data_IF_455237366727
#
_entry.id   IF_455237366727
#
_cell.length_a   1.000
_cell.length_b   1.000
_cell.length_c   1.000
_cell.angle_alpha   90.00
_cell.angle_beta   90.00
_cell.angle_gamma   90.00
#
_symmetry.space_group_name_H-M   'P 1'
#
loop_
_entity.id
_entity.type
_entity.pdbx_description
1 polymer ?
#
# COMPACT_ATOMS: atom_id res chain seq x y z
N UNK A 1 -90.08 -8.56 11.64
CA UNK A 1 -89.70 -7.44 10.59
C UNK A 1 -89.44 -6.32 10.70
N UNK A 2 -88.87 -5.19 9.98
CA UNK A 2 -87.90 -4.26 9.87
C UNK A 2 -86.64 -4.37 10.10
N UNK A 3 -86.30 -4.27 9.03
CA UNK A 3 -84.62 -3.55 8.67
C UNK A 3 -84.42 -1.91 8.83
N UNK A 4 -83.09 -1.94 9.15
CA UNK A 4 -82.64 -0.39 9.06
C UNK A 4 -81.53 -0.95 8.02
N UNK A 5 -81.05 0.39 7.36
CA UNK A 5 -80.17 0.90 6.49
C UNK A 5 -78.71 0.62 6.18
N UNK A 6 -78.31 1.00 4.85
CA UNK A 6 -76.51 0.79 4.79
C UNK A 6 -76.10 2.18 4.95
N UNK A 7 -74.81 2.00 5.55
CA UNK A 7 -74.11 2.96 5.90
C UNK A 7 -73.10 2.92 4.64
N UNK A 8 -72.95 4.27 4.25
CA UNK A 8 -71.81 4.77 3.13
C UNK A 8 -70.37 4.16 3.36
N UNK A 9 -69.88 3.87 2.50
CA UNK A 9 -68.03 3.27 2.90
C UNK A 9 -67.56 4.67 2.21
N UNK A 10 -67.06 5.45 3.58
CA UNK A 10 -65.90 6.42 2.66
C UNK A 10 -64.42 6.39 2.41
N UNK A 11 -64.67 6.15 1.31
CA UNK A 11 -62.65 5.88 0.55
C UNK A 11 -61.95 6.93 1.54
N UNK A 12 -60.63 7.12 1.89
CA UNK A 12 -60.09 8.02 2.29
C UNK A 12 -58.70 7.84 1.71
N UNK A 13 -58.36 7.99 0.24
CA UNK A 13 -57.37 8.18 -0.22
C UNK A 13 -56.35 8.41 0.82
N UNK A 14 -54.85 7.66 0.74
CA UNK A 14 -54.04 8.02 1.66
C UNK A 14 -53.17 8.50 0.54
N UNK A 15 -52.53 9.92 -0.05
CA UNK A 15 -51.44 10.35 -0.66
C UNK A 15 -50.11 10.06 0.16
N UNK A 16 -49.79 9.54 -0.80
CA UNK A 16 -47.83 9.09 0.44
C UNK A 16 -47.11 10.83 -0.26
N UNK A 17 -46.69 11.46 0.09
CA UNK A 17 -45.65 13.02 -0.02
C UNK A 17 -44.51 11.78 -0.53
N UNK A 18 -44.05 11.90 -1.03
CA UNK A 18 -42.52 11.70 -1.28
C UNK A 18 -41.47 12.52 -0.69
N UNK A 19 -40.60 12.39 0.02
CA UNK A 19 -39.85 13.74 0.30
C UNK A 19 -38.75 13.10 -0.43
N UNK A 20 -38.27 14.11 -1.36
CA UNK A 20 -36.88 14.07 -2.17
C UNK A 20 -35.59 14.63 -1.40
N UNK A 21 -34.65 13.50 -1.13
CA UNK A 21 -33.80 14.23 -0.17
C UNK A 21 -33.26 15.32 -1.02
N UNK A 22 -32.22 16.53 -0.84
CA UNK A 22 -31.34 16.83 -1.32
C UNK A 22 -29.88 15.62 -1.40
N UNK A 23 -29.30 15.30 -2.88
CA UNK A 23 -28.31 14.86 -2.79
C UNK A 23 -27.19 15.48 -2.51
N UNK A 24 -26.76 15.02 -1.07
CA UNK A 24 -25.45 14.78 -0.28
C UNK A 24 -24.19 14.95 -1.02
N UNK A 25 -23.96 16.04 -1.43
CA UNK A 25 -22.29 15.89 -2.21
C UNK A 25 -21.73 15.52 -0.84
N UNK A 26 -20.72 13.82 -1.25
CA UNK A 26 -20.34 12.88 -0.45
C UNK A 26 -18.62 13.80 -0.45
N UNK A 27 -18.41 14.13 0.63
CA UNK A 27 -16.65 14.79 1.00
C UNK A 27 -15.79 13.47 -0.19
N UNK A 28 -15.61 14.03 -1.19
CA UNK A 28 -14.61 13.53 -2.34
C UNK A 28 -13.31 12.82 -1.14
N UNK A 29 -13.72 11.25 -0.62
CA UNK A 29 -12.66 10.66 -0.14
C UNK A 29 -11.46 10.67 -1.15
N UNK A 30 -10.33 11.22 -0.83
CA UNK A 30 -9.03 11.76 -1.77
C UNK A 30 -8.70 10.00 -2.32
N UNK A 31 -9.59 10.18 -3.57
CA UNK A 31 -9.00 8.71 -4.73
C UNK A 31 -7.75 8.88 -4.45
N UNK A 32 -7.01 7.60 -3.98
CA UNK A 32 -5.49 7.88 -4.41
C UNK A 32 -5.54 7.77 -5.87
N UNK A 33 -5.04 9.43 -5.80
CA UNK A 33 -4.69 9.49 -7.98
C UNK A 33 -3.61 7.93 -7.95
N UNK A 34 -4.10 7.76 -9.15
CA UNK A 34 -2.91 6.15 -9.99
C UNK A 34 -1.83 6.82 -9.60
N UNK A 35 -1.26 6.80 -8.65
CA UNK A 35 -0.44 7.91 -8.17
C UNK A 35 0.68 6.62 -8.56
N UNK A 36 1.58 7.62 -8.93
CA UNK A 36 3.07 7.32 -9.34
C UNK A 36 3.77 6.79 -8.13
N UNK A 37 3.92 5.16 -8.43
CA UNK A 37 4.19 4.50 -7.33
C UNK A 37 5.88 4.58 -7.39
N UNK A 38 6.27 5.35 -6.74
CA UNK A 38 7.69 5.43 -5.90
C UNK A 38 8.31 4.85 -4.71
N UNK A 39 9.14 3.92 -4.66
CA UNK A 39 9.77 3.24 -3.21
C UNK A 39 11.14 3.56 -3.02
N UNK A 40 11.62 4.48 -2.05
CA UNK A 40 13.03 4.52 -1.82
C UNK A 40 12.99 4.34 -0.35
N UNK A 41 14.62 4.08 0.26
CA UNK A 41 14.44 3.93 1.52
C UNK A 41 15.68 5.38 1.79
N UNK A 42 15.57 5.92 2.83
CA UNK A 42 16.66 7.20 3.07
C UNK A 42 17.37 7.25 4.68
N UNK A 43 18.42 7.16 4.48
CA UNK A 43 19.53 6.82 5.78
C UNK A 43 20.26 7.99 6.18
N UNK A 44 20.15 7.70 7.71
CA UNK A 44 21.36 8.92 7.98
C UNK A 44 22.61 9.17 7.55
N UNK A 45 23.35 8.44 7.57
CA UNK A 45 24.44 7.86 7.23
C UNK A 45 25.05 7.95 5.83
N UNK A 46 25.87 7.64 5.41
CA UNK A 46 26.75 7.63 4.20
C UNK A 46 26.61 5.84 4.25
N UNK A 47 26.99 4.87 2.91
CA UNK A 47 26.74 3.85 2.77
C UNK A 47 25.28 3.25 2.80
N UNK A 48 24.56 3.68 2.87
CA UNK A 48 22.84 2.79 3.69
C UNK A 48 22.99 2.15 4.92
N UNK A 49 23.64 3.33 5.85
CA UNK A 49 24.05 2.80 7.51
C UNK A 49 22.77 3.87 8.18
N UNK A 50 23.02 2.72 9.17
CA UNK A 50 21.83 4.63 10.91
C UNK A 50 20.51 4.11 10.52
N UNK A 51 20.08 5.14 11.30
CA UNK A 51 18.21 5.30 11.45
C UNK A 51 18.11 5.29 9.50
N UNK A 52 16.83 4.52 9.13
CA UNK A 52 16.39 4.41 7.99
C UNK A 52 15.01 5.00 8.37
N UNK A 53 14.19 5.61 6.92
CA UNK A 53 13.03 5.80 6.92
C UNK A 53 12.82 4.98 5.43
N UNK A 54 11.54 4.02 5.10
CA UNK A 54 11.00 4.24 3.66
C UNK A 54 9.96 4.88 3.65
N UNK A 55 9.87 5.66 2.12
CA UNK A 55 9.45 6.68 2.03
C UNK A 55 8.48 5.95 -0.03
N UNK A 56 7.30 6.20 0.42
CA UNK A 56 6.45 5.15 -0.81
C UNK A 56 5.30 5.48 -1.57
N UNK A 57 5.35 7.27 -1.14
CA UNK A 57 4.53 8.35 -1.60
C UNK A 57 5.02 9.64 -1.57
N UNK A 58 4.59 10.31 -1.97
CA UNK A 58 5.09 12.24 -1.66
C UNK A 58 4.88 12.81 -0.06
N UNK A 59 5.90 12.92 0.26
CA UNK A 59 6.04 13.63 1.84
C UNK A 59 6.40 14.75 1.78
N UNK A 60 5.69 15.76 1.79
CA UNK A 60 5.80 17.16 1.90
C UNK A 60 6.43 17.75 3.22
N UNK A 61 6.48 17.18 3.88
CA UNK A 61 7.59 17.36 5.27
C UNK A 61 7.87 16.18 6.24
N UNK A 62 9.52 15.86 5.80
CA UNK A 62 10.22 14.93 6.40
C UNK A 62 10.38 14.50 7.73
N UNK A 63 10.04 15.98 8.19
CA UNK A 63 10.11 16.10 10.00
C UNK A 63 11.65 15.18 10.78
N UNK A 64 12.36 15.00 9.92
CA UNK A 64 13.49 14.08 10.28
C UNK A 64 14.56 14.92 11.42
N UNK A 65 14.60 14.26 12.45
CA UNK A 65 15.54 15.05 13.23
C UNK A 65 17.47 14.91 13.12
N UNK A 66 17.38 14.12 12.25
CA UNK A 66 18.78 14.06 11.72
C UNK A 66 18.82 14.64 9.70
N UNK A 67 19.62 14.54 9.18
CA UNK A 67 20.30 14.87 7.76
C UNK A 67 20.25 12.97 7.23
N UNK A 68 19.81 13.19 5.95
CA UNK A 68 19.91 12.70 4.75
C UNK A 68 21.06 12.04 4.08
N UNK A 69 22.14 11.31 4.45
CA UNK A 69 23.50 10.90 3.90
C UNK A 69 23.20 9.94 2.58
N UNK A 70 22.17 8.73 2.67
CA UNK A 70 22.19 8.53 1.61
C UNK A 70 20.52 7.45 1.40
N UNK A 71 20.92 7.20 -0.05
CA UNK A 71 19.62 7.14 -0.33
C UNK A 71 20.31 5.42 -1.38
N UNK A 72 18.46 4.49 -0.86
CA UNK A 72 18.65 3.65 -2.34
C UNK A 72 16.48 3.78 -2.73
N UNK A 73 17.07 3.83 -4.13
CA UNK A 73 16.05 4.30 -5.01
C UNK A 73 15.54 2.61 -5.42
N UNK A 74 14.00 1.75 -4.52
CA UNK A 74 14.04 0.72 -5.14
C UNK A 74 12.97 0.75 -6.14
N UNK A 75 12.30 1.88 -6.44
CA UNK A 75 11.08 1.64 -7.47
C UNK A 75 11.09 3.30 -8.15
N UNK A 76 10.46 3.54 -9.52
CA UNK A 76 10.78 5.27 -9.66
C UNK A 76 12.48 6.33 -9.57
N UNK A 77 11.63 7.47 -10.20
CA UNK A 77 13.08 8.48 -9.57
C UNK A 77 12.13 9.49 -8.64
N UNK A 78 12.94 10.26 -7.88
CA UNK A 78 12.34 10.93 -6.60
C UNK A 78 13.06 12.53 -6.91
N UNK A 79 12.20 13.11 -6.51
CA UNK A 79 12.75 14.85 -6.35
C UNK A 79 12.72 14.76 -4.79
N UNK A 80 14.01 15.29 -4.72
CA UNK A 80 14.64 15.76 -3.35
C UNK A 80 14.72 17.18 -3.16
N UNK A 81 13.85 18.22 -1.82
CA UNK A 81 14.13 18.91 -2.01
C UNK A 81 14.47 19.44 -0.69
N UNK A 82 15.21 20.97 -0.48
CA UNK A 82 15.99 21.25 1.04
C UNK A 82 14.50 21.83 2.11
N UNK A 83 13.43 22.15 1.52
CA UNK A 83 12.80 22.85 2.49
C UNK A 83 11.08 22.09 2.60
N UNK A 84 10.14 22.11 3.11
CA UNK A 84 9.00 21.18 3.27
C UNK A 84 8.26 21.83 1.68
N UNK A 85 7.43 21.37 1.67
CA UNK A 85 6.04 21.41 0.31
C UNK A 85 7.08 21.23 -0.91
N UNK A 86 8.06 20.66 -1.28
CA UNK A 86 8.54 20.39 -1.98
C UNK A 86 9.36 21.23 -2.60
N UNK A 87 9.92 22.43 -1.98
CA UNK A 87 10.20 24.02 -2.12
C UNK A 87 11.96 24.06 -1.61
N UNK A 88 12.64 25.12 -2.23
CA UNK A 88 13.67 24.86 -2.14
C UNK A 88 14.79 24.55 -2.90
N UNK A 89 15.93 24.19 -3.04
CA UNK A 89 16.28 23.79 -3.61
C UNK A 89 16.68 21.90 -4.17
N UNK A 90 15.82 21.64 -5.06
CA UNK A 90 15.28 20.45 -5.50
C UNK A 90 16.86 19.58 -6.54
N UNK A 91 16.84 18.49 -6.06
CA UNK A 91 17.68 17.15 -6.95
C UNK A 91 16.79 16.33 -6.93
N UNK A 92 17.50 15.72 -8.70
CA UNK A 92 16.60 14.32 -8.91
C UNK A 92 17.59 13.99 -8.53
N UNK A 93 16.77 11.94 -8.41
CA UNK A 93 18.03 10.96 -8.10
C UNK A 93 16.60 9.88 -8.29
N UNK A 94 17.46 8.62 -9.60
CA UNK A 94 16.84 8.19 -9.75
C UNK A 94 17.30 6.47 -9.38
N UNK A 95 18.72 6.26 -8.89
CA UNK A 95 19.47 5.44 -8.41
C UNK A 95 19.84 5.27 -7.42
N UNK A 96 20.33 4.20 -6.52
CA UNK A 96 21.10 4.08 -5.15
C UNK A 96 22.17 4.90 -5.56
N UNK A 97 22.24 6.08 -4.12
CA UNK A 97 22.99 6.48 -3.94
C UNK A 97 23.84 6.17 -2.60
N UNK A 98 24.65 5.85 -2.60
CA UNK A 98 25.91 5.44 -0.94
C UNK A 98 26.28 7.11 -0.49
N UNK A 99 26.20 8.22 -0.93
CA UNK A 99 26.85 9.52 -0.62
C UNK A 99 26.07 10.66 -1.52
N UNK A 100 25.26 10.92 -0.69
CA UNK A 100 23.82 12.09 -1.39
C UNK A 100 24.77 13.64 -0.99
N UNK A 101 26.06 13.94 -0.48
CA UNK A 101 26.33 14.69 -0.45
C UNK A 101 26.73 15.47 -1.55
N UNK A 102 27.45 14.46 -2.39
CA UNK A 102 27.51 15.11 -3.85
C UNK A 102 26.66 15.42 -4.68
N UNK A 103 25.65 15.37 -4.58
CA UNK A 103 24.45 15.56 -5.17
C UNK A 103 23.36 16.50 -4.52
N UNK A 104 23.32 16.36 -3.23
CA UNK A 104 22.53 17.28 -2.40
C UNK A 104 23.65 17.80 -1.81
N UNK A 105 23.83 19.11 -1.60
CA UNK A 105 25.51 19.91 -0.91
C UNK A 105 25.42 19.58 0.17
N UNK A 106 26.27 18.73 0.61
CA UNK A 106 27.07 18.95 2.32
C UNK A 106 26.11 19.58 3.17
N UNK A 107 25.98 20.75 3.41
CA UNK A 107 24.92 21.32 4.13
C UNK A 107 23.75 21.28 3.88
N UNK A 108 23.24 21.11 3.12
CA UNK A 108 21.82 21.14 3.02
C UNK A 108 20.91 19.82 3.76
N UNK A 109 19.80 20.05 4.55
CA UNK A 109 18.84 18.56 4.77
C UNK A 109 18.06 18.74 3.66
N UNK A 110 17.49 17.62 3.70
CA UNK A 110 16.04 16.96 2.72
C UNK A 110 15.23 17.56 3.75
N UNK A 111 14.22 18.02 3.43
CA UNK A 111 13.08 18.95 4.18
C UNK A 111 11.42 18.07 3.55
N UNK A 112 11.84 17.81 2.23
CA UNK A 112 10.39 17.19 1.51
C UNK A 112 10.88 16.14 0.65
N UNK A 113 10.03 15.27 0.11
CA UNK A 113 10.86 14.44 -1.02
C UNK A 113 9.21 13.85 -2.20
N UNK A 114 9.54 13.84 -3.15
CA UNK A 114 7.99 12.82 -3.96
C UNK A 114 8.61 12.07 -5.35
N UNK A 115 8.23 11.01 -5.47
CA UNK A 115 8.08 10.90 -6.61
C UNK A 115 7.82 11.28 -7.77
N UNK A 116 8.65 11.26 -9.13
CA UNK A 116 8.11 12.36 -9.96
C UNK A 116 7.75 11.55 -11.52
N UNK A 117 6.94 12.24 -12.57
CA UNK A 117 6.13 11.39 -13.62
C UNK A 117 7.66 11.37 -14.38
N UNK A 118 7.15 9.81 -15.42
CA UNK A 118 8.61 9.18 -15.84
C UNK A 118 9.47 8.45 -15.43
N UNK A 119 9.34 7.71 -14.17
CA UNK A 119 9.96 6.49 -13.59
C UNK A 119 8.91 5.39 -14.35
N UNK A 120 8.46 5.37 -14.99
CA UNK A 120 7.90 3.72 -15.37
C UNK A 120 9.04 2.90 -15.45
N UNK A 121 9.26 2.46 -14.88
CA UNK A 121 9.83 0.80 -15.15
C UNK A 121 8.90 0.03 -14.67
N UNK A 122 8.13 -0.72 -15.87
CA UNK A 122 6.86 -1.68 -15.15
C UNK A 122 7.88 -2.74 -14.77
N UNK A 123 7.07 -2.67 -13.12
CA UNK A 123 7.25 -3.44 -11.90
C UNK A 123 8.16 -4.65 -12.51
N UNK A 124 9.06 -5.29 -12.70
CA UNK A 124 9.28 -6.59 -12.83
C UNK A 124 7.98 -7.56 -11.94
N UNK A 125 7.93 -8.01 -12.75
CA UNK A 125 6.46 -8.69 -11.99
C UNK A 125 7.34 -9.47 -10.62
N UNK A 126 6.80 -8.99 -9.49
CA UNK A 126 7.97 -9.29 -8.46
C UNK A 126 7.37 -11.01 -8.05
N UNK A 127 8.76 -11.36 -8.71
CA UNK A 127 9.25 -12.48 -8.86
C UNK A 127 10.60 -11.74 -7.96
N UNK A 128 10.95 -12.50 -6.88
CA UNK A 128 11.84 -12.88 -6.23
C UNK A 128 12.87 -12.23 -5.35
N UNK A 129 12.28 -11.20 -5.41
CA UNK A 129 12.74 -10.26 -4.17
C UNK A 129 11.88 -10.38 -3.03
N UNK A 130 12.43 -11.22 -2.37
CA UNK A 130 12.07 -11.32 -1.08
C UNK A 130 13.19 -10.55 -0.19
N UNK A 131 12.54 -9.73 1.01
CA UNK A 131 13.20 -9.20 1.81
C UNK A 131 13.69 -9.94 3.01
N UNK A 132 14.59 -10.78 3.16
CA UNK A 132 15.11 -11.81 3.98
C UNK A 132 15.97 -10.91 5.47
N UNK A 133 15.43 -10.99 6.43
CA UNK A 133 16.36 -11.11 7.91
C UNK A 133 16.81 -11.99 8.40
N UNK A 134 17.02 -12.25 9.40
CA UNK A 134 17.58 -12.70 10.60
C UNK A 134 16.54 -13.86 10.65
N UNK A 135 15.16 -13.33 11.21
CA UNK A 135 13.89 -14.10 11.86
C UNK A 135 12.81 -13.50 11.18
N UNK A 136 12.95 -13.38 9.95
CA UNK A 136 12.05 -13.60 9.30
C UNK A 136 12.02 -13.07 7.75
N UNK A 137 10.96 -13.34 6.33
CA UNK A 137 11.45 -13.11 5.24
C UNK A 137 9.67 -12.69 4.87
N UNK A 138 10.06 -11.61 4.05
CA UNK A 138 8.83 -10.91 3.34
C UNK A 138 8.68 -11.06 2.02
N UNK A 139 7.40 -11.82 1.64
CA UNK A 139 7.26 -11.80 0.31
C UNK A 139 6.26 -11.15 -0.01
N UNK A 140 6.29 -9.53 -1.10
CA UNK A 140 5.58 -8.72 -1.76
C UNK A 140 4.38 -9.54 -2.16
N UNK A 141 4.85 -10.37 -3.34
CA UNK A 141 4.26 -11.63 -3.95
C UNK A 141 4.33 -12.84 -4.08
N UNK A 142 4.02 -13.51 -3.18
CA UNK A 142 4.69 -15.22 -3.37
C UNK A 142 3.93 -15.50 -4.32
N UNK A 143 5.63 -16.42 -4.61
CA UNK A 143 5.69 -17.77 -6.20
C UNK A 143 6.10 -18.77 -5.59
N UNK A 144 5.14 -19.76 -6.15
CA UNK A 144 5.43 -21.04 -6.40
C UNK A 144 5.12 -21.78 -7.51
N UNK A 145 6.41 -22.40 -8.05
CA UNK A 145 6.50 -22.82 -9.41
C UNK A 145 6.22 -21.98 -10.60
N UNK A 146 7.22 -20.48 -10.29
CA UNK A 146 6.80 -19.52 -10.97
C UNK A 146 4.93 -19.21 -11.89
N UNK A 147 4.08 -19.39 -10.35
CA UNK A 147 3.04 -18.50 -10.43
C UNK A 147 2.62 -18.02 -8.73
N UNK A 148 1.80 -17.24 -9.12
CA UNK A 148 1.28 -16.47 -7.86
C UNK A 148 0.95 -17.50 -6.95
N UNK A 149 0.90 -17.28 -5.83
CA UNK A 149 0.29 -18.13 -4.48
C UNK A 149 -0.90 -17.60 -4.29
N UNK A 150 -1.94 -18.52 -4.90
CA UNK A 150 -4.03 -18.48 -4.77
C UNK A 150 -4.03 -18.56 -3.01
N UNK A 151 -4.97 -17.22 -2.78
CA UNK A 151 -5.59 -17.19 -1.60
C UNK A 151 -5.85 -18.95 -1.05
N UNK A 152 -6.23 -19.64 -1.81
CA UNK A 152 -6.46 -20.84 -1.46
C UNK A 152 -7.02 -21.68 -2.02
N UNK A 153 -6.29 -22.77 -2.07
CA UNK A 153 -5.89 -24.00 -3.25
C UNK A 153 -7.60 -24.39 -3.43
N UNK A 154 -8.40 -24.55 -3.19
CA UNK A 154 -9.38 -25.08 -3.00
C UNK A 154 -10.55 -24.52 -2.46
N UNK A 155 -11.53 -23.95 -2.81
CA UNK A 155 -12.90 -23.24 -2.28
C UNK A 155 -12.74 -22.03 -2.27
N UNK A 156 -13.43 -21.69 -1.09
CA UNK A 156 -13.60 -20.20 -1.29
C UNK A 156 -11.96 -19.14 -0.63
N UNK A 157 -11.83 -17.72 -1.37
CA UNK A 157 -10.44 -17.40 -0.42
C UNK A 157 -11.15 -17.00 0.97
N UNK A 158 -11.30 -17.42 1.73
CA UNK A 158 -11.46 -17.21 2.92
C UNK A 158 -10.03 -16.75 3.80
N UNK A 159 -10.47 -15.87 5.30
CA UNK A 159 -9.23 -15.69 5.81
C UNK A 159 -8.05 -17.24 6.55
N UNK A 160 -9.47 -17.69 7.01
CA UNK A 160 -8.58 -18.75 7.59
C UNK A 160 -8.01 -19.63 6.17
N UNK A 161 -7.83 -19.79 5.17
CA UNK A 161 -7.87 -20.28 3.96
C UNK A 161 -6.34 -20.00 3.65
N UNK A 162 -6.31 -18.44 3.79
CA UNK A 162 -5.38 -17.49 3.46
C UNK A 162 -4.19 -17.76 4.28
N UNK A 163 -4.39 -18.09 5.87
CA UNK A 163 -3.57 -18.08 6.55
C UNK A 163 -3.18 -19.79 6.15
N UNK A 164 -3.78 -20.88 6.29
CA UNK A 164 -3.11 -21.87 6.21
C UNK A 164 -2.51 -22.32 4.87
N UNK A 165 -2.68 -21.42 3.61
CA UNK A 165 -2.08 -20.95 2.64
C UNK A 165 -0.35 -20.92 2.61
N UNK A 166 -0.41 -19.22 3.63
CA UNK A 166 0.53 -18.91 3.56
C UNK A 166 1.67 -19.22 4.94
N UNK A 167 0.79 -20.24 5.50
CA UNK A 167 2.11 -20.99 6.71
C UNK A 167 2.65 -22.26 5.87
N UNK A 168 1.75 -23.13 4.94
CA UNK A 168 2.34 -24.18 4.10
C UNK A 168 3.51 -23.45 3.18
N UNK A 169 3.25 -22.03 2.59
CA UNK A 169 4.37 -21.39 1.46
C UNK A 169 5.73 -20.79 1.94
N UNK A 170 5.45 -20.52 3.87
CA UNK A 170 6.29 -20.38 4.71
C UNK A 170 6.96 -21.37 5.25
N UNK A 171 6.66 -22.71 5.58
CA UNK A 171 7.05 -23.92 6.28
C UNK A 171 8.03 -24.42 5.06
N UNK A 172 7.37 -24.67 3.77
CA UNK A 172 8.18 -25.03 2.26
C UNK A 172 9.60 -24.43 2.17
N UNK A 173 9.58 -23.31 2.96
CA UNK A 173 10.88 -22.51 2.71
C UNK A 173 11.88 -22.41 3.72
N UNK A 174 11.28 -23.24 4.55
CA UNK A 174 12.77 -23.52 6.07
C UNK A 174 11.82 -22.33 7.00
N UNK A 175 10.81 -21.76 7.41
CA UNK A 175 10.34 -20.96 8.08
C UNK A 175 9.25 -21.09 8.90
N UNK A 176 8.96 -21.44 10.71
CA UNK A 176 8.06 -22.14 11.67
C UNK A 176 6.50 -21.74 10.38
N UNK A 177 6.45 -20.86 10.29
CA UNK A 177 5.34 -20.21 10.02
C UNK A 177 4.82 -18.95 9.06
N UNK A 178 3.94 -18.39 8.71
CA UNK A 178 3.36 -17.45 8.47
C UNK A 178 3.15 -16.44 9.46
N UNK A 179 3.48 -15.13 10.03
CA UNK A 179 2.65 -14.31 10.64
C UNK A 179 2.03 -13.55 10.38
N UNK A 180 1.37 -12.84 9.28
CA UNK A 180 1.15 -12.25 8.57
C UNK A 180 0.86 -12.46 6.72
N UNK A 181 -0.49 -12.22 6.55
CA UNK A 181 -0.14 -12.48 4.79
C UNK A 181 -2.36 -11.14 4.64
N UNK A 182 -1.89 -10.53 3.70
CA UNK A 182 -2.40 -9.48 3.00
C UNK A 182 -2.91 -10.73 1.61
N UNK A 183 -3.99 -10.16 1.22
CA UNK A 183 -5.07 -10.54 -0.21
C UNK A 183 -4.62 -9.61 -1.43
N UNK A 184 -3.96 -9.70 -2.46
CA UNK A 184 -5.13 -9.31 -3.45
C UNK A 184 -5.27 -10.08 -4.71
N UNK A 185 -6.74 -9.22 -5.50
CA UNK A 185 -7.46 -9.61 -6.27
C UNK A 185 -6.90 -9.19 -7.52
N UNK A 186 -6.86 -10.17 -8.62
CA UNK A 186 -6.49 -9.84 -10.21
C UNK A 186 -6.97 -10.80 -10.82
N UNK A 187 -7.73 -9.91 -11.76
CA UNK A 187 -8.82 -10.92 -12.37
C UNK A 187 -10.08 -11.87 -11.94
N UNK A 188 -10.42 -10.98 -11.30
CA UNK A 188 -11.47 -12.18 -10.10
C UNK A 188 -10.78 -13.03 -9.66
N UNK A 189 -9.51 -13.40 -9.28
CA UNK A 189 -8.62 -14.43 -8.74
C UNK A 189 -8.10 -13.93 -6.94
N UNK A 190 -7.86 -14.51 -6.62
CA UNK A 190 -7.74 -14.01 -5.03
C UNK A 190 -6.41 -14.62 -4.65
N UNK A 191 -5.13 -13.96 -4.71
CA UNK A 191 -4.21 -14.67 -4.35
C UNK A 191 -3.04 -14.18 -3.26
N UNK A 192 -2.10 -14.19 -2.44
CA UNK A 192 -1.78 -13.98 -0.98
C UNK A 192 -0.70 -12.61 -1.93
N UNK A 193 -0.63 -11.76 -0.83
CA UNK A 193 -0.01 -10.27 -0.94
C UNK A 193 0.66 -10.18 0.18
N UNK A 194 1.67 -9.72 0.19
CA UNK A 194 2.52 -9.15 1.67
C UNK A 194 2.56 -9.86 2.65
N UNK A 195 3.09 -11.26 2.57
CA UNK A 195 3.62 -12.28 3.65
C UNK A 195 4.67 -12.20 4.19
N UNK A 196 4.30 -12.24 5.18
CA UNK A 196 5.65 -11.94 6.43
C UNK A 196 5.97 -13.83 6.88
N UNK A 197 6.62 -14.34 6.84
CA UNK A 197 7.59 -15.75 7.29
C UNK A 197 8.34 -15.12 8.37
N UNK A 198 8.37 -16.41 9.57
CA UNK A 198 9.31 -16.10 10.40
C UNK A 198 9.23 -17.50 11.29
N UNK A 199 10.49 -17.63 12.58
CA UNK A 199 10.63 -18.21 12.95
C UNK A 199 9.65 -18.39 14.63
N UNK A 200 8.70 -17.52 14.14
CA UNK A 200 8.10 -17.96 15.97
C UNK A 200 6.56 -17.31 15.38
N UNK A 201 6.32 -18.15 13.79
CA UNK A 201 4.96 -17.68 13.37
C UNK A 201 3.83 -18.36 14.37
N UNK A 202 2.49 -18.01 14.40
CA UNK A 202 1.46 -18.55 14.99
C UNK A 202 1.16 -19.99 15.01
#
# INVERSE_FOLDING_TARGET
>A
MKRPVPTLGIIVGLTVLSFAAPAGAQPEERRPSPGFRGEAIIYRDVGFAGPAVNVSRAEPDLRLAWPVRSIRVRQGRWELCTLSNYRGRCTTVDRDSADLRRQVNFLDRVGSMRPLPGGWQPEPPAQERSLRGMAAEFFPAPVRNGRRVPACERGQATANCAAQTADRFCRERGWNGSAREALETVNRQVFLADTLCTRTGR
#
